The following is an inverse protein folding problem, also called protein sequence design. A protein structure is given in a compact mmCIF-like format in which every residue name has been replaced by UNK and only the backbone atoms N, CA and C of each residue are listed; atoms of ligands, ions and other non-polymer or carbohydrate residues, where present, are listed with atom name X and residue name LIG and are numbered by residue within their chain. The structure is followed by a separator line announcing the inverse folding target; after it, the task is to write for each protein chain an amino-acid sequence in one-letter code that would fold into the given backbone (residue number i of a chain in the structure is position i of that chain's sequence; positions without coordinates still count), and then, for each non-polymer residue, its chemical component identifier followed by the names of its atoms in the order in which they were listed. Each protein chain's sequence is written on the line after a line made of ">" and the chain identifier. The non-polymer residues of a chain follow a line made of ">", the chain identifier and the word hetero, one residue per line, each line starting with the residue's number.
data_IF_964924573263
#
_entry.id   IF_964924573263
#
_cell.length_a   1.000
_cell.length_b   1.000
_cell.length_c   1.000
_cell.angle_alpha   90.00
_cell.angle_beta   90.00
_cell.angle_gamma   90.00
#
_symmetry.space_group_name_H-M   'P 1'
#
loop_
_entity.id
_entity.type
_entity.pdbx_description
1 polymer ?
#
# COMPACT_ATOMS: atom_id res chain seq x y z
N UNK A 1 -0.72 -12.07 30.15
CA UNK A 1 -0.04 -12.15 28.42
C UNK A 1 0.26 -10.27 28.04
N UNK A 2 1.36 -10.32 28.20
CA UNK A 2 1.58 -8.64 27.60
C UNK A 2 0.94 -8.60 26.51
N UNK A 3 -0.15 -7.28 26.00
CA UNK A 3 -0.35 -7.21 24.62
C UNK A 3 1.50 -7.02 24.16
N UNK A 4 1.69 -7.51 23.17
CA UNK A 4 2.29 -7.45 22.18
C UNK A 4 1.84 -5.66 21.59
N UNK A 5 2.28 -4.56 21.82
CA UNK A 5 1.86 -3.59 21.43
C UNK A 5 1.83 -3.31 19.83
N UNK A 6 0.94 -3.53 18.85
CA UNK A 6 1.33 -3.60 17.68
C UNK A 6 2.06 -2.06 17.06
N UNK A 7 2.78 -2.47 16.15
CA UNK A 7 3.89 -1.58 15.68
C UNK A 7 3.42 -0.62 14.50
N UNK A 8 3.42 0.71 14.98
CA UNK A 8 2.95 1.62 14.19
C UNK A 8 3.84 2.10 12.88
N UNK A 9 3.24 2.13 11.89
CA UNK A 9 3.35 2.81 10.64
C UNK A 9 4.28 4.10 11.03
N UNK A 10 5.46 4.29 10.73
CA UNK A 10 6.11 5.14 10.57
C UNK A 10 5.73 6.34 9.62
N UNK A 11 6.20 8.00 10.13
CA UNK A 11 5.46 9.31 9.22
C UNK A 11 7.00 8.93 7.79
N UNK A 12 8.18 8.10 8.03
CA UNK A 12 8.83 8.17 6.69
C UNK A 12 9.50 6.94 6.55
N UNK A 13 9.46 6.16 5.05
CA UNK A 13 10.60 4.98 5.33
C UNK A 13 11.21 4.95 4.09
N UNK A 14 13.31 4.52 4.23
CA UNK A 14 13.69 4.87 2.97
C UNK A 14 13.70 6.39 2.24
N UNK A 15 13.24 6.85 3.01
CA UNK A 15 13.48 8.56 2.84
C UNK A 15 12.29 8.87 1.59
N UNK A 16 11.21 8.01 2.13
CA UNK A 16 9.65 8.81 1.21
C UNK A 16 8.87 8.88 2.71
N UNK A 17 8.74 10.06 2.67
CA UNK A 17 7.36 10.50 3.55
C UNK A 17 6.16 9.79 3.63
N UNK A 18 5.49 9.25 4.62
CA UNK A 18 4.62 8.42 4.44
C UNK A 18 3.60 9.94 5.02
N UNK A 19 2.17 10.45 4.58
CA UNK A 19 1.09 11.04 4.89
C UNK A 19 -0.11 9.86 5.00
N UNK A 20 -0.85 10.76 5.83
CA UNK A 20 -1.84 9.44 6.57
C UNK A 20 -3.31 10.25 6.33
N UNK A 21 -4.83 9.52 6.41
CA UNK A 21 -5.96 10.25 6.86
C UNK A 21 -6.15 10.47 7.75
N UNK A 22 -6.89 11.62 8.29
CA UNK A 22 -7.52 12.10 9.46
C UNK A 22 -7.31 10.64 10.09
N UNK A 23 -8.29 9.86 9.86
CA UNK A 23 -8.80 8.83 10.59
C UNK A 23 -8.15 7.45 10.76
N UNK A 24 -6.97 7.62 9.78
CA UNK A 24 -6.18 6.19 9.92
C UNK A 24 -5.51 5.75 11.12
N UNK A 25 -5.73 4.62 11.34
CA UNK A 25 -5.07 3.67 12.53
C UNK A 25 -4.03 3.13 12.08
N UNK A 26 -2.97 3.62 12.36
CA UNK A 26 -1.63 3.44 12.20
C UNK A 26 -0.81 2.32 12.88
N UNK A 27 -1.53 1.30 13.76
CA UNK A 27 -1.14 0.40 14.30
C UNK A 27 -1.36 -1.26 13.72
N UNK A 28 -0.29 -1.15 13.41
CA UNK A 28 -0.43 -2.50 12.13
C UNK A 28 0.00 -3.74 12.47
N UNK A 29 -0.51 -5.15 12.07
CA UNK A 29 0.34 -6.46 12.30
C UNK A 29 1.86 -5.98 11.87
N UNK A 30 2.91 -6.73 12.28
CA UNK A 30 4.42 -6.41 11.97
C UNK A 30 4.69 -7.04 9.98
N UNK A 31 4.10 -7.92 9.81
CA UNK A 31 4.21 -7.99 8.13
C UNK A 31 3.86 -7.29 7.39
N UNK A 32 3.13 -6.12 7.71
CA UNK A 32 2.47 -5.03 6.66
C UNK A 32 4.06 -3.85 6.95
N UNK A 33 4.69 -3.62 8.41
CA UNK A 33 6.07 -2.80 7.79
C UNK A 33 6.84 -3.60 7.48
N UNK A 34 7.02 -5.12 7.36
CA UNK A 34 8.26 -5.75 6.56
C UNK A 34 7.67 -5.36 4.72
N UNK A 35 6.55 -5.50 4.44
CA UNK A 35 6.15 -5.26 3.10
C UNK A 35 6.29 -3.79 2.82
N UNK A 36 5.79 -2.91 3.86
CA UNK A 36 5.99 -1.37 3.30
C UNK A 36 7.91 -1.16 2.97
N UNK A 37 8.48 -1.36 3.91
CA UNK A 37 9.92 -1.57 4.13
C UNK A 37 10.42 -2.39 2.85
N UNK A 38 9.76 -3.18 2.03
CA UNK A 38 10.37 -3.46 0.93
C UNK A 38 9.81 -2.61 -0.28
N UNK A 39 8.51 -1.87 -0.30
CA UNK A 39 8.08 -1.75 -1.50
C UNK A 39 8.26 -0.55 -1.41
N UNK A 40 8.41 0.17 -0.93
CA UNK A 40 8.22 2.12 -0.28
C UNK A 40 9.38 2.53 -0.59
N UNK A 41 10.20 3.17 -1.43
CA UNK A 41 11.72 3.13 -1.83
C UNK A 41 11.91 4.30 -2.92
N UNK A 42 12.32 5.67 -2.64
CA UNK A 42 12.21 6.63 -3.63
C UNK A 42 12.61 6.38 -4.83
N UNK A 43 13.75 5.09 -5.41
CA UNK A 43 13.84 5.11 -6.79
C UNK A 43 13.22 3.67 -6.81
N UNK A 44 12.11 3.40 -6.76
CA UNK A 44 11.02 2.33 -6.97
C UNK A 44 10.90 2.16 -8.46
N UNK A 45 11.13 3.23 -9.19
CA UNK A 45 11.18 3.22 -11.02
C UNK A 45 11.86 3.83 -11.31
N UNK A 46 12.43 3.26 -12.32
CA UNK A 46 13.34 3.75 -13.18
C UNK A 46 13.45 5.48 -13.50
N UNK A 47 14.29 6.29 -13.16
CA UNK A 47 13.99 7.50 -13.83
C UNK A 47 13.37 8.25 -12.82
N UNK A 48 12.29 7.81 -12.39
CA UNK A 48 11.27 8.82 -11.47
C UNK A 48 11.97 8.78 -9.82
N UNK A 49 11.16 9.63 -9.17
CA UNK A 49 11.81 10.11 -7.71
C UNK A 49 10.07 9.51 -6.90
N UNK A 50 9.96 8.63 -6.17
CA UNK A 50 9.19 8.54 -5.18
C UNK A 50 9.40 9.03 -3.78
N UNK A 51 8.82 10.72 -3.63
CA UNK A 51 8.91 11.21 -2.82
C UNK A 51 7.92 11.50 -1.33
N UNK A 52 6.87 10.81 -1.34
CA UNK A 52 5.56 10.51 -0.38
C UNK A 52 4.60 10.20 -0.92
N UNK A 53 3.83 8.92 -0.48
CA UNK A 53 2.69 7.59 -0.54
C UNK A 53 1.40 9.09 0.45
N UNK A 54 0.70 9.08 0.12
CA UNK A 54 -0.86 8.71 0.67
C UNK A 54 -1.48 7.45 1.25
N UNK A 55 -1.40 6.67 2.75
CA UNK A 55 -2.34 6.04 3.07
C UNK A 55 -3.74 6.41 3.50
N UNK A 56 -4.63 6.47 2.46
CA UNK A 56 -5.65 6.77 3.29
C UNK A 56 -6.54 5.64 4.08
N UNK A 57 -6.15 4.41 4.17
CA UNK A 57 -6.80 3.48 5.37
C UNK A 57 -5.50 2.37 5.52
N UNK A 58 -5.59 2.02 6.75
CA UNK A 58 -5.32 1.25 7.48
C UNK A 58 -5.95 0.96 8.95
N UNK A 59 -5.90 -0.61 9.55
CA UNK A 59 -6.23 -0.85 10.12
C UNK A 59 -7.78 0.09 10.79
N UNK A 60 -8.53 -0.01 10.12
CA UNK A 60 -9.76 0.12 9.70
C UNK A 60 -10.81 -0.76 10.32
N UNK A 61 -12.07 0.04 10.54
CA UNK A 61 -13.45 -0.48 11.20
C UNK A 61 -14.67 -1.50 9.92
N UNK A 62 -13.58 -1.96 8.64
CA UNK A 62 -13.86 -2.81 7.80
C UNK A 62 -14.72 -3.89 8.96
N UNK A 63 -15.53 -4.65 8.49
CA UNK A 63 -16.05 -6.01 9.32
C UNK A 63 -14.97 -7.64 9.47
N UNK A 64 -15.08 -8.15 9.76
CA UNK A 64 -14.15 -9.47 9.30
C UNK A 64 -14.91 -10.30 8.79
N UNK A 65 -14.10 -10.85 7.53
CA UNK A 65 -12.77 -11.24 7.49
C UNK A 65 -11.83 -10.41 6.95
N UNK A 66 -12.28 -8.74 6.67
CA UNK A 66 -11.77 -7.95 6.16
C UNK A 66 -10.22 -7.78 6.81
N UNK A 67 -9.31 -7.58 5.63
CA UNK A 67 -7.64 -7.54 5.98
C UNK A 67 -7.51 -6.13 6.83
N UNK A 68 -7.98 -5.49 6.99
CA UNK A 68 -8.32 -3.78 7.36
C UNK A 68 -8.05 -4.64 8.51
N UNK A 69 -9.51 -5.08 8.70
CA UNK A 69 -10.19 -5.43 10.13
C UNK A 69 -9.61 -5.90 11.19
N UNK A 70 -8.22 -6.82 10.42
CA UNK A 70 -7.36 -7.33 10.85
C UNK A 70 -5.37 -6.80 10.85
N UNK A 71 -6.12 -5.38 11.38
CA UNK A 71 -4.58 -4.35 10.83
C UNK A 71 -3.68 -5.49 9.81
N UNK A 72 -3.96 -6.14 8.78
CA UNK A 72 -3.26 -6.63 8.23
C UNK A 72 -3.11 -5.73 6.22
N UNK A 73 -3.66 -4.58 6.29
CA UNK A 73 -3.72 -4.37 4.82
C UNK A 73 -3.37 -2.74 4.87
N UNK A 74 -2.93 -2.24 4.15
CA UNK A 74 -3.24 -0.61 3.69
C UNK A 74 -3.60 -0.17 2.10
N UNK A 75 -4.59 0.85 2.65
CA UNK A 75 -4.73 1.48 1.00
C UNK A 75 -3.83 2.34 0.92
N UNK A 76 -2.93 2.58 -0.39
CA UNK A 76 -2.51 3.93 -1.00
C UNK A 76 -2.96 4.95 -2.10
N UNK A 77 -3.77 6.02 -1.94
CA UNK A 77 -4.41 6.56 -2.62
C UNK A 77 -3.70 7.69 -3.34
N UNK A 78 -2.49 8.01 -3.38
CA UNK A 78 -1.83 8.83 -3.49
C UNK A 78 -0.27 8.78 -3.76
N UNK A 79 0.51 9.23 -5.17
CA UNK A 79 1.87 9.55 -5.44
C UNK A 79 2.29 10.92 -5.17
N UNK A 80 3.33 10.94 -4.67
CA UNK A 80 3.39 12.33 -4.74
C UNK A 80 2.37 13.60 -4.53
N UNK A 81 1.73 13.73 -3.69
CA UNK A 81 0.15 14.14 -3.63
C UNK A 81 -0.39 14.52 -4.65
N UNK A 82 -0.32 13.70 -5.93
CA UNK A 82 -1.61 13.40 -7.03
C UNK A 82 -2.15 12.21 -6.74
N UNK A 83 -3.49 12.33 -6.85
CA UNK A 83 -4.57 11.31 -6.80
C UNK A 83 -4.31 9.98 -7.59
N UNK A 84 -4.10 8.56 -7.51
CA UNK A 84 -4.03 7.62 -7.99
C UNK A 84 -5.80 7.71 -9.08
N UNK A 85 -6.83 7.71 -8.40
CA UNK A 85 -8.01 8.34 -9.10
C UNK A 85 -7.84 9.16 -10.44
N UNK A 86 -6.99 9.98 -10.31
CA UNK A 86 -7.00 11.39 -11.56
C UNK A 86 -6.00 10.80 -12.13
N UNK A 87 -4.71 10.33 -12.00
CA UNK A 87 -3.46 11.14 -12.41
C UNK A 87 -2.95 9.18 -13.09
N UNK A 88 -3.24 8.02 -12.50
CA UNK A 88 -3.09 6.80 -12.97
C UNK A 88 -2.83 6.87 -14.71
N UNK A 89 -4.31 7.08 -14.98
CA UNK A 89 -4.83 6.94 -16.66
C UNK A 89 -3.83 7.89 -17.38
N UNK A 90 -3.83 9.18 -16.58
CA UNK A 90 -3.31 10.53 -17.33
C UNK A 90 -1.39 10.85 -17.36
N UNK A 91 -1.11 10.50 -16.02
CA UNK A 91 0.02 10.73 -16.26
C UNK A 91 1.37 9.34 -15.74
N UNK A 92 2.01 9.65 -17.01
CA UNK A 92 3.54 8.41 -17.13
C UNK A 92 3.86 8.31 -15.98
N UNK A 93 4.59 9.09 -15.23
CA UNK A 93 5.42 9.10 -13.81
C UNK A 93 4.17 8.18 -12.92
N UNK A 94 2.99 8.63 -12.44
CA UNK A 94 2.05 8.22 -11.67
C UNK A 94 1.44 6.99 -11.91
N UNK A 95 1.51 6.80 -13.21
CA UNK A 95 1.24 5.19 -13.54
C UNK A 95 2.49 4.41 -13.74
N UNK A 96 3.98 4.21 -13.82
CA UNK A 96 5.21 3.98 -14.00
C UNK A 96 5.28 3.78 -12.24
N UNK A 97 5.42 4.46 -11.18
CA UNK A 97 5.63 4.31 -9.80
C UNK A 97 4.29 3.16 -9.19
N UNK A 98 2.79 3.91 -9.75
CA UNK A 98 1.90 2.38 -9.22
C UNK A 98 2.55 1.53 -9.30
N UNK A 99 2.83 1.40 -10.92
CA UNK A 99 2.92 -0.01 -11.55
C UNK A 99 4.07 -0.99 -10.85
N UNK A 100 5.73 0.03 -10.93
CA UNK A 100 6.47 -0.30 -9.74
C UNK A 100 6.48 -0.65 -8.80
N UNK A 101 5.47 0.14 -7.68
CA UNK A 101 4.80 -0.12 -6.15
C UNK A 101 4.27 -1.90 -6.15
N UNK A 102 3.43 -2.10 -7.51
CA UNK A 102 2.54 -3.37 -7.75
C UNK A 102 3.69 -4.63 -7.84
N UNK A 103 4.37 -4.37 -8.68
CA UNK A 103 5.27 -5.32 -9.14
C UNK A 103 6.60 -5.62 -7.80
N UNK A 104 6.63 -4.31 -7.78
CA UNK A 104 7.83 -4.90 -6.01
C UNK A 104 6.76 -5.77 -4.76
N UNK A 105 5.71 -5.60 -4.36
CA UNK A 105 5.01 -6.39 -3.73
C UNK A 105 4.90 -7.16 -4.22
N UNK A 106 4.52 -8.09 -5.08
CA UNK A 106 4.36 -9.59 -4.93
C UNK A 106 6.05 -10.29 -5.46
N UNK A 107 7.29 -8.92 -4.94
CA UNK A 107 8.11 -9.99 -4.42
C UNK A 107 8.20 -10.24 -2.74
N UNK A 108 7.49 -9.79 -2.17
CA UNK A 108 6.98 -9.68 -0.76
C UNK A 108 7.04 -11.02 0.29
N UNK A 109 7.82 -11.04 1.04
CA UNK A 109 7.35 -12.77 1.60
C UNK A 109 6.27 -12.84 2.22
N UNK A 110 5.31 -11.72 2.32
CA UNK A 110 3.94 -11.82 2.97
C UNK A 110 3.30 -11.54 2.19
N UNK A 111 3.36 -11.17 0.40
CA UNK A 111 2.40 -10.99 -0.17
C UNK A 111 0.85 -11.87 -0.10
N UNK A 112 -0.23 -10.97 -0.25
CA UNK A 112 -1.44 -11.82 0.00
C UNK A 112 -2.87 -10.71 -0.81
N UNK A 113 -2.69 -9.84 -1.09
CA UNK A 113 -3.55 -9.33 -2.07
C UNK A 113 -2.93 -7.54 -2.59
N UNK A 114 -2.81 -7.98 -3.30
CA UNK A 114 -2.08 -6.87 -4.40
C UNK A 114 -3.44 -6.22 -5.68
N UNK A 115 -3.99 -5.46 -5.27
CA UNK A 115 -5.31 -4.74 -5.79
C UNK A 115 -5.31 -3.56 -6.24
N UNK A 116 -4.93 -2.89 -7.52
CA UNK A 116 -4.70 -1.85 -7.69
C UNK A 116 -4.91 -1.52 -9.33
N UNK A 117 -5.03 -0.18 -9.91
CA UNK A 117 -4.98 -0.26 -11.17
C UNK A 117 -4.15 -0.84 -12.30
N UNK A 118 -2.85 -1.41 -11.78
CA UNK A 118 -1.96 -2.12 -12.52
C UNK A 118 -2.45 -3.35 -12.88
N UNK A 119 -2.67 -4.10 -11.13
CA UNK A 119 -2.73 -5.49 -11.56
C UNK A 119 -3.56 -5.56 -10.73
N UNK A 120 -4.57 -6.92 -10.04
CA UNK A 120 -5.51 -7.67 -9.24
C UNK A 120 -5.02 -9.23 -9.10
N UNK A 121 -4.03 -9.19 -7.97
CA UNK A 121 -3.70 -10.28 -7.96
C UNK A 121 -3.83 -10.81 -6.36
N UNK A 122 -3.91 -12.68 -6.09
CA UNK A 122 -4.10 -12.31 -5.00
C UNK A 122 -3.00 -13.82 -4.77
N UNK A 123 -2.09 -13.63 -3.57
CA UNK A 123 -1.00 -15.08 -3.36
C UNK A 123 -0.27 -15.25 -4.85
N UNK A 124 -0.30 -13.87 -5.91
CA UNK A 124 0.60 -14.41 -7.22
C UNK A 124 -0.40 -14.66 -8.55
N UNK A 125 -1.62 -14.78 -7.97
CA UNK A 125 -2.59 -15.06 -8.88
C UNK A 125 -3.58 -13.98 -9.52
N UNK A 126 -3.75 -14.09 -11.07
CA UNK A 126 -4.75 -12.94 -10.88
C UNK A 126 -5.78 -13.32 -10.55
N UNK A 127 -6.66 -12.49 -10.01
CA UNK A 127 -7.75 -12.50 -9.18
C UNK A 127 -8.61 -11.09 -9.55
N UNK A 128 -10.05 -11.77 -9.92
CA UNK A 128 -11.19 -11.01 -10.36
C UNK A 128 -11.63 -10.42 -8.79
N UNK A 129 -11.59 -8.84 -8.89
CA UNK A 129 -12.44 -8.20 -7.77
C UNK A 129 -12.61 -6.68 -8.62
N UNK A 130 -13.91 -6.45 -7.73
CA UNK A 130 -14.47 -5.25 -8.78
C UNK A 130 -13.50 -3.78 -8.19
N UNK A 131 -13.70 -2.82 -8.58
CA UNK A 131 -13.26 -1.68 -7.82
C UNK A 131 -11.63 -1.31 -8.13
N UNK A 132 -10.97 -0.30 -7.01
CA UNK A 132 -9.42 -0.72 -7.11
C UNK A 132 -8.70 0.07 -8.17
N UNK A 133 -9.41 1.16 -8.62
CA UNK A 133 -9.21 2.03 -9.38
C UNK A 133 -8.26 3.25 -8.91
N UNK A 134 -8.64 3.71 -8.06
CA UNK A 134 -8.29 4.90 -7.33
C UNK A 134 -7.73 4.98 -5.97
N UNK A 135 -7.34 3.49 -5.65
CA UNK A 135 -6.24 3.15 -4.80
C UNK A 135 -5.52 2.32 -5.17
N UNK A 136 -3.86 1.78 -4.63
CA UNK A 136 -3.51 0.29 -4.18
C UNK A 136 -4.17 -0.33 -3.30
N UNK A 137 -4.49 -0.77 -2.80
CA UNK A 137 -4.58 -2.21 -1.71
C UNK A 137 -3.57 -3.38 -1.35
N UNK A 138 -2.51 -3.15 -0.30
CA UNK A 138 -1.77 -4.41 -0.11
C UNK A 138 -2.49 -4.94 1.22
N UNK A 139 -2.50 -6.38 0.99
CA UNK A 139 -2.62 -7.02 2.02
C UNK A 139 -1.21 -8.42 2.46
N UNK A 140 -1.01 -8.13 3.65
CA UNK A 140 -0.24 -9.36 3.87
C UNK A 140 -0.43 -11.02 4.82
N UNK A 141 0.06 -11.82 4.38
CA UNK A 141 -0.20 -12.96 5.71
C UNK A 141 -0.14 -12.87 6.99
#
# INVERSE_FOLDING_TARGET
>A
MTEQSMPQIPSEINGVTIEFGPEVNRDVHPHVLVMLNHVVRQKISPGQILKRIYISSANDQHQMPSRHAQAKAVDISRINGMKISVYYPSSPVVKEIVDSLQKAFEKSPYHRENFGPAMKQKLGHPHHVPGHADHIHFSVN
#
